data_IF_094878670155
#
_entry.id   IF_094878670155
#
_cell.length_a   1.000
_cell.length_b   1.000
_cell.length_c   1.000
_cell.angle_alpha   90.00
_cell.angle_beta   90.00
_cell.angle_gamma   90.00
#
_symmetry.space_group_name_H-M   'P 1'
#
loop_
_entity.id
_entity.type
_entity.pdbx_description
1 polymer ?
#
# COMPACT_ATOMS: atom_id res chain seq x y z
N UNK A 1 -5.49 19.03 -18.10
CA UNK A 1 -4.19 19.55 -17.14
C UNK A 1 -4.22 18.70 -15.84
N UNK A 2 -5.44 18.83 -15.23
CA UNK A 2 -5.70 17.89 -14.02
C UNK A 2 -5.48 16.62 -13.64
N UNK A 3 -6.10 15.88 -15.40
CA UNK A 3 -5.77 14.30 -15.29
C UNK A 3 -4.69 14.13 -15.67
N UNK A 4 -3.65 14.91 -16.52
CA UNK A 4 -2.65 14.36 -16.66
C UNK A 4 -1.52 14.28 -15.18
N UNK A 5 -1.79 15.53 -14.34
CA UNK A 5 -0.81 15.43 -13.16
C UNK A 5 -1.52 14.78 -12.08
N UNK A 6 -2.68 14.31 -12.49
CA UNK A 6 -2.88 12.69 -11.22
C UNK A 6 -2.85 11.66 -11.74
N UNK A 7 -2.93 11.40 -13.07
CA UNK A 7 -1.82 10.13 -13.58
C UNK A 7 -0.44 10.15 -13.44
N UNK A 8 0.24 10.90 -13.77
CA UNK A 8 1.74 10.93 -13.56
C UNK A 8 2.17 10.61 -11.89
N UNK A 9 1.55 11.53 -11.53
CA UNK A 9 1.86 11.65 -10.05
C UNK A 9 1.72 10.39 -8.88
N UNK A 10 0.28 9.95 -9.02
CA UNK A 10 -0.13 8.17 -9.12
C UNK A 10 0.82 7.48 -9.29
N UNK A 11 1.06 7.46 -10.99
CA UNK A 11 1.70 6.06 -11.36
C UNK A 11 3.30 6.31 -10.82
N UNK A 12 3.57 7.17 -10.33
CA UNK A 12 5.33 7.34 -9.71
C UNK A 12 5.47 7.40 -8.46
N UNK A 13 4.38 7.52 -7.79
CA UNK A 13 4.57 8.12 -6.17
C UNK A 13 4.27 6.89 -5.08
N UNK A 14 2.99 6.17 -6.00
CA UNK A 14 2.97 4.99 -4.79
C UNK A 14 3.78 3.71 -5.81
N UNK A 15 4.44 3.11 -6.91
CA UNK A 15 5.43 2.48 -6.75
C UNK A 15 6.50 2.81 -5.63
N UNK A 16 6.92 4.05 -5.85
CA UNK A 16 8.00 4.79 -4.84
C UNK A 16 7.48 5.14 -3.32
N UNK A 17 6.70 4.56 -3.09
CA UNK A 17 5.95 4.50 -1.70
C UNK A 17 6.26 2.96 -1.41
N UNK A 18 6.01 2.18 -2.32
CA UNK A 18 5.90 0.73 -1.52
C UNK A 18 7.62 -0.16 -1.40
N UNK A 19 8.64 0.88 -2.81
CA UNK A 19 10.10 0.92 -2.47
C UNK A 19 10.35 1.09 -1.22
N UNK A 20 10.16 2.62 -0.95
CA UNK A 20 10.58 2.84 0.67
C UNK A 20 9.89 2.20 1.64
N UNK A 21 8.35 1.58 1.68
CA UNK A 21 7.87 1.03 2.51
C UNK A 21 8.67 -0.66 2.65
N UNK A 22 8.95 -0.88 1.64
CA UNK A 22 9.69 -2.49 1.70
C UNK A 22 11.27 -2.12 2.36
N UNK A 23 11.78 -0.87 1.86
CA UNK A 23 13.48 -0.79 2.47
C UNK A 23 13.23 -0.70 4.05
N UNK A 24 11.94 0.57 4.74
CA UNK A 24 12.08 0.95 5.89
C UNK A 24 11.77 -0.73 6.70
N UNK A 25 11.04 -1.62 5.88
CA UNK A 25 10.20 -2.86 7.06
C UNK A 25 11.44 -3.75 7.18
N UNK A 26 12.37 -4.01 6.14
CA UNK A 26 13.45 -5.02 6.37
C UNK A 26 14.47 -3.70 6.65
N UNK A 27 15.17 -2.80 7.28
CA UNK A 27 15.76 -1.64 7.53
C UNK A 27 16.26 -2.08 9.07
N UNK A 28 17.47 -2.50 9.28
CA UNK A 28 18.03 -2.50 10.36
C UNK A 28 17.47 -4.50 10.97
N UNK A 29 16.79 -5.38 10.15
CA UNK A 29 16.71 -6.76 10.18
C UNK A 29 18.02 -7.63 10.40
N UNK A 30 18.68 -8.25 11.53
CA UNK A 30 19.79 -8.67 11.13
C UNK A 30 19.09 -9.98 11.14
N UNK A 31 18.26 -10.56 11.63
CA UNK A 31 17.30 -12.01 11.57
C UNK A 31 16.17 -11.58 11.85
N UNK A 32 15.73 -12.42 10.20
CA UNK A 32 13.91 -11.97 10.80
C UNK A 32 13.46 -13.73 11.93
N UNK A 33 13.45 -13.42 12.93
CA UNK A 33 12.52 -14.44 14.14
C UNK A 33 11.01 -14.32 13.90
N UNK A 34 10.27 -14.64 14.05
CA UNK A 34 8.48 -14.89 14.96
C UNK A 34 8.52 -13.41 15.47
N UNK A 35 9.61 -13.19 16.39
CA UNK A 35 9.44 -12.01 17.39
C UNK A 35 9.42 -11.24 16.74
N UNK A 36 10.37 -11.08 16.11
CA UNK A 36 10.70 -9.71 14.74
C UNK A 36 9.02 -9.70 14.05
N UNK A 37 8.81 -10.34 13.35
CA UNK A 37 7.71 -10.62 12.79
C UNK A 37 6.62 -9.82 13.45
N UNK A 38 5.95 -10.21 14.51
CA UNK A 38 5.21 -10.03 15.63
C UNK A 38 5.41 -8.65 16.15
N UNK A 39 6.39 -8.16 16.59
CA UNK A 39 6.51 -6.90 16.61
C UNK A 39 6.33 -5.63 15.68
N UNK A 40 7.16 -6.29 14.35
CA UNK A 40 6.86 -5.09 13.28
C UNK A 40 5.31 -5.39 13.12
N UNK A 41 4.57 -6.73 12.68
CA UNK A 41 2.98 -6.58 12.63
C UNK A 41 2.16 -5.83 13.21
N UNK A 42 2.64 -5.79 14.68
CA UNK A 42 1.85 -5.03 15.19
C UNK A 42 2.37 -3.66 15.36
N UNK A 43 3.08 -3.32 15.50
CA UNK A 43 3.81 -1.79 14.79
C UNK A 43 2.86 -1.22 13.16
N UNK A 44 2.58 -2.54 12.47
CA UNK A 44 1.94 -1.60 11.35
C UNK A 44 0.37 -1.96 11.46
N UNK A 45 0.23 -2.91 12.32
CA UNK A 45 -1.30 -2.51 12.56
C UNK A 45 -1.90 -0.94 12.97
N UNK A 46 -1.08 -0.93 14.08
CA UNK A 46 -1.17 0.98 14.50
C UNK A 46 -1.02 2.36 13.67
N UNK A 47 0.05 1.69 12.39
CA UNK A 47 0.40 2.90 12.05
C UNK A 47 -0.63 2.67 10.35
N UNK A 48 -0.87 1.25 9.97
CA UNK A 48 -1.31 1.10 8.84
C UNK A 48 -3.11 1.07 8.69
N UNK A 49 -3.13 -0.40 9.53
CA UNK A 49 -4.53 -0.68 9.73
C UNK A 49 -5.62 0.39 10.25
N UNK A 50 -5.33 1.18 11.45
CA UNK A 50 -6.10 2.14 12.40
C UNK A 50 -6.33 3.22 11.69
N UNK A 51 -5.72 3.88 10.67
CA UNK A 51 -5.93 4.99 10.45
C UNK A 51 -6.29 4.31 8.83
N UNK A 52 -6.15 3.44 8.36
CA UNK A 52 -7.24 3.10 7.25
C UNK A 52 -8.65 2.73 7.49
N UNK A 53 -9.08 1.90 9.00
CA UNK A 53 -10.07 1.75 9.08
C UNK A 53 -11.07 3.19 9.41
N UNK A 54 -10.50 4.26 9.89
CA UNK A 54 -10.97 5.77 10.55
C UNK A 54 -11.60 6.26 9.30
N UNK A 55 -10.53 5.80 8.43
CA UNK A 55 -10.69 6.98 6.97
C UNK A 55 -11.96 6.35 6.23
N UNK A 56 -11.93 4.65 6.14
CA UNK A 56 -12.85 4.25 5.61
C UNK A 56 -14.44 4.20 6.64
N UNK A 57 -13.99 4.36 7.69
CA UNK A 57 -15.33 4.57 8.01
C UNK A 57 -15.65 5.80 8.29
N UNK A 58 -14.78 7.29 8.53
CA UNK A 58 -15.19 7.96 8.54
C UNK A 58 -16.08 8.63 6.50
N UNK A 59 -15.40 8.05 5.64
CA UNK A 59 -16.05 7.73 4.28
C UNK A 59 -17.25 7.17 4.02
N UNK A 60 -17.45 6.33 5.01
CA UNK A 60 -18.96 5.29 5.29
C UNK A 60 -20.07 6.42 5.93
N UNK A 61 -19.79 7.06 6.63
CA UNK A 61 -20.45 8.20 7.71
C UNK A 61 -21.19 9.11 6.48
N UNK A 62 -20.11 9.50 6.06
CA UNK A 62 -20.07 10.59 4.60
C UNK A 62 -21.23 10.24 3.64
N UNK A 63 -21.11 8.88 3.01
CA UNK A 63 -22.25 8.43 2.43
C UNK A 63 -23.50 8.36 3.02
N UNK A 64 -23.58 7.62 4.28
CA UNK A 64 -25.01 8.00 4.94
C UNK A 64 -25.53 8.88 4.99
N UNK A 65 -24.72 10.18 5.57
CA UNK A 65 -25.35 11.07 5.87
C UNK A 65 -26.01 11.77 4.07
N UNK A 66 -25.24 11.67 3.57
CA UNK A 66 -25.44 12.16 1.77
C UNK A 66 -26.84 11.81 1.46
N UNK A 67 -26.83 10.08 1.45
CA UNK A 67 -27.84 9.37 1.45
C UNK A 67 -29.31 9.43 1.71
N UNK A 68 -29.13 10.09 2.96
CA UNK A 68 -30.00 10.73 3.97
C UNK A 68 -30.52 12.03 3.36
N UNK A 69 -29.72 12.97 3.13
CA UNK A 69 -29.88 14.61 2.69
C UNK A 69 -30.03 15.06 1.31
N UNK A 70 -29.90 14.07 0.72
CA UNK A 70 -29.04 14.08 -1.12
C UNK A 70 -29.98 13.23 -1.83
N UNK A 71 -31.00 12.01 -1.44
CA UNK A 71 -31.59 10.49 -1.64
C UNK A 71 -31.38 10.71 -3.27
N UNK A 72 -32.09 11.79 -4.00
CA UNK A 72 -32.10 12.17 -5.61
C UNK A 72 -30.19 12.54 -6.07
N UNK A 73 -29.46 12.83 -5.45
CA UNK A 73 -27.92 12.62 -5.87
C UNK A 73 -27.17 11.31 -5.90
N UNK A 74 -28.07 10.13 -5.39
CA UNK A 74 -26.84 8.97 -5.40
C UNK A 74 -27.72 8.20 -5.78
N UNK A 75 -29.11 8.73 -6.63
CA UNK A 75 -29.99 7.37 -7.30
C UNK A 75 -29.30 7.19 -8.30
N UNK A 76 -27.81 6.98 -8.74
CA UNK A 76 -27.41 6.02 -9.65
C UNK A 76 -27.46 4.37 -9.83
N UNK A 77 -26.73 3.64 -10.57
CA UNK A 77 -27.24 2.28 -10.73
C UNK A 77 -26.59 1.37 -9.18
N UNK A 78 -26.44 2.28 -8.06
CA UNK A 78 -25.81 1.61 -6.80
C UNK A 78 -26.83 1.28 -5.89
N UNK A 79 -26.10 0.51 -5.13
CA UNK A 79 -27.17 -0.53 -4.26
C UNK A 79 -27.18 1.03 -2.40
N UNK A 80 -28.51 1.12 -2.63
CA UNK A 80 -28.71 2.40 -1.50
C UNK A 80 -28.21 1.45 0.05
N UNK A 81 -27.67 2.81 0.67
CA UNK A 81 -26.94 2.29 1.73
C UNK A 81 -28.02 1.77 2.81
N UNK A 82 -29.22 2.29 2.56
CA UNK A 82 -29.78 2.00 3.49
C UNK A 82 -30.18 0.21 3.09
N UNK A 83 -30.20 -0.36 2.42
CA UNK A 83 -30.24 -1.58 2.14
C UNK A 83 -28.87 -2.82 2.49
N UNK A 84 -28.12 -1.93 2.91
CA UNK A 84 -26.75 -2.66 3.39
C UNK A 84 -26.74 -3.60 4.51
N UNK A 85 -26.26 -5.01 4.44
CA UNK A 85 -26.56 -5.78 5.41
C UNK A 85 -25.11 -5.57 5.83
N UNK A 86 -25.04 -6.63 7.35
CA UNK A 86 -23.75 -6.60 7.85
C UNK A 86 -22.49 -6.82 7.11
N UNK A 87 -22.27 -7.76 6.10
CA UNK A 87 -21.46 -8.44 4.85
C UNK A 87 -21.02 -7.09 3.96
N UNK A 88 -21.84 -6.37 3.12
CA UNK A 88 -21.83 -4.86 2.57
C UNK A 88 -21.18 -4.12 3.25
N UNK A 89 -21.13 -3.50 4.27
CA UNK A 89 -20.47 -3.02 5.38
C UNK A 89 -18.78 -3.50 5.55
N UNK A 90 -18.73 -4.65 5.83
CA UNK A 90 -17.17 -5.51 5.35
C UNK A 90 -16.86 -5.13 4.25
N UNK A 91 -17.57 -5.54 3.24
CA UNK A 91 -17.15 -5.50 1.76
C UNK A 91 -16.49 -4.02 1.18
N UNK A 92 -17.54 -3.02 1.82
CA UNK A 92 -17.16 -1.56 1.63
C UNK A 92 -16.03 -1.21 2.38
N UNK A 93 -15.04 -2.13 2.96
CA UNK A 93 -13.98 -1.39 3.46
C UNK A 93 -12.84 -2.21 2.46
N UNK A 94 -13.40 -3.26 2.08
CA UNK A 94 -12.25 -4.14 1.44
C UNK A 94 -12.65 -4.03 -0.23
N UNK A 95 -13.94 -4.00 -0.65
CA UNK A 95 -14.19 -4.44 -2.19
C UNK A 95 -15.69 -3.62 -2.39
N UNK A 96 -15.43 -2.87 -2.55
CA UNK A 96 -17.10 -2.60 -3.09
C UNK A 96 -17.69 -3.04 -4.38
N UNK A 97 -16.99 -3.75 -5.40
CA UNK A 97 -17.64 -3.95 -6.35
C UNK A 97 -18.03 -5.42 -5.77
N UNK A 98 -17.95 -6.02 -4.43
CA UNK A 98 -18.90 -7.36 -3.91
C UNK A 98 -20.14 -7.11 -3.48
N UNK A 99 -20.13 -5.41 -3.09
CA UNK A 99 -21.57 -5.11 -3.05
C UNK A 99 -22.51 -4.43 -4.55
N UNK A 100 -21.93 -3.93 -5.25
CA UNK A 100 -21.82 -3.29 -6.71
C UNK A 100 -21.11 -4.11 -7.75
N UNK A 101 -21.43 -4.61 -8.71
CA UNK A 101 -20.51 -5.04 -9.44
C UNK A 101 -20.46 -3.99 -10.68
N UNK A 102 -20.84 -2.79 -10.68
CA UNK A 102 -20.59 -1.45 -12.23
C UNK A 102 -19.14 -1.14 -10.96
N UNK A 103 -19.23 -1.45 -9.59
CA UNK A 103 -17.87 -0.35 -9.24
C UNK A 103 -16.54 -0.74 -8.95
N UNK A 104 -15.65 -0.05 -9.21
CA UNK A 104 -14.11 -1.13 -9.47
C UNK A 104 -13.47 -1.49 -8.19
N UNK A 105 -12.99 -2.08 -8.08
CA UNK A 105 -12.72 -3.34 -7.13
C UNK A 105 -11.57 -2.06 -5.88
N UNK A 106 -12.29 -1.34 -5.22
CA UNK A 106 -11.76 -0.53 -4.27
C UNK A 106 -12.30 -0.48 -2.99
N UNK A 107 -11.46 0.04 -2.10
CA UNK A 107 -12.41 0.47 -0.73
C UNK A 107 -13.62 1.62 -0.86
N UNK A 108 -14.34 1.85 0.13
CA UNK A 108 -15.35 2.63 -0.27
C UNK A 108 -14.83 4.04 0.12
N UNK A 109 -13.31 4.74 0.85
CA UNK A 109 -12.28 5.43 0.30
C UNK A 109 -11.67 4.85 -0.62
N UNK A 110 -12.01 5.22 -2.17
CA UNK A 110 -11.29 5.06 -3.32
C UNK A 110 -9.79 5.00 -3.42
N UNK A 111 -9.12 6.35 -2.99
CA UNK A 111 -7.85 6.37 -2.82
C UNK A 111 -7.00 5.20 -1.69
N UNK A 112 -7.89 4.96 -0.62
CA UNK A 112 -7.10 3.60 0.14
C UNK A 112 -6.48 2.63 0.02
N UNK A 113 -7.14 2.32 -1.66
CA UNK A 113 -6.44 0.98 -2.25
C UNK A 113 -5.27 0.80 -2.11
N UNK A 114 -4.11 1.35 -2.37
CA UNK A 114 -3.11 1.48 -2.26
C UNK A 114 -2.28 0.97 -0.03
N UNK A 115 -2.99 1.73 0.32
CA UNK A 115 -2.67 0.99 1.81
C UNK A 115 -3.13 -0.20 1.82
N UNK A 116 -4.41 -0.52 1.59
CA UNK A 116 -4.60 -2.02 1.79
C UNK A 116 -4.12 -2.81 1.30
N UNK A 117 -3.52 -2.85 -0.23
CA UNK A 117 -2.33 -3.24 -0.59
C UNK A 117 -1.15 -3.52 0.35
N UNK A 118 -1.14 -2.35 0.52
CA UNK A 118 0.67 -2.45 1.19
C UNK A 118 0.16 -2.89 2.65
N UNK A 119 -0.68 -2.82 3.40
CA UNK A 119 -1.17 -3.44 4.69
C UNK A 119 -0.66 -5.42 4.06
N UNK A 120 -1.29 -5.83 3.04
CA UNK A 120 -1.32 -7.24 2.84
C UNK A 120 0.25 -7.51 2.46
N UNK A 121 0.96 -6.83 1.31
CA UNK A 121 2.01 -7.02 1.48
C UNK A 121 2.92 -7.32 2.94
N UNK A 122 2.73 -6.14 4.03
CA UNK A 122 3.81 -6.37 5.05
C UNK A 122 3.28 -7.44 5.68
N UNK A 123 1.96 -7.60 6.54
CA UNK A 123 1.23 -8.58 6.87
C UNK A 123 1.57 -9.84 5.98
N UNK A 124 0.86 -10.11 4.95
CA UNK A 124 1.06 -11.61 4.38
C UNK A 124 1.99 -12.24 3.94
N UNK A 125 2.77 -11.22 2.69
CA UNK A 125 4.03 -11.63 2.04
C UNK A 125 5.60 -11.21 2.61
N UNK A 126 5.36 -10.15 3.58
CA UNK A 126 6.92 -9.95 4.12
C UNK A 126 7.95 -11.06 4.67
N UNK A 127 7.39 -11.81 5.15
CA UNK A 127 7.97 -13.44 5.77
C UNK A 127 8.50 -14.33 4.61
N UNK A 128 7.36 -14.37 4.06
CA UNK A 128 8.18 -15.09 2.34
C UNK A 128 9.03 -14.11 1.78
N UNK A 129 8.55 -12.72 1.24
CA UNK A 129 9.75 -12.28 0.34
C UNK A 129 11.09 -11.97 1.00
N UNK A 130 11.22 -11.94 2.53
CA UNK A 130 12.47 -11.82 3.64
C UNK A 130 13.11 -12.52 3.36
N UNK A 131 12.59 -14.25 2.91
CA UNK A 131 13.67 -15.92 3.13
C UNK A 131 13.87 -15.72 1.61
N UNK A 132 12.42 -15.65 0.52
CA UNK A 132 13.12 -15.62 -0.93
C UNK A 132 14.41 -14.50 -0.80
N UNK A 133 14.16 -13.49 -0.71
CA UNK A 133 15.11 -12.59 -1.18
C UNK A 133 16.43 -13.08 -0.54
N UNK A 134 16.49 -13.48 0.73
CA UNK A 134 17.70 -13.91 1.44
C UNK A 134 18.50 -14.87 0.72
N UNK A 135 17.51 -16.17 -0.06
CA UNK A 135 18.02 -17.25 -0.65
C UNK A 135 18.23 -17.29 -2.13
N UNK A 136 17.40 -16.55 -2.39
CA UNK A 136 17.63 -16.39 -4.20
C UNK A 136 18.50 -14.99 -4.97
N UNK A 137 18.88 -13.95 -3.67
CA UNK A 137 19.38 -12.50 -3.83
C UNK A 137 18.29 -11.89 -4.90
N UNK A 138 18.79 -11.12 -6.13
CA UNK A 138 18.24 -10.69 -7.13
C UNK A 138 17.46 -11.27 -7.74
N UNK A 139 17.69 -12.28 -7.52
CA UNK A 139 16.36 -13.35 -8.81
C UNK A 139 15.04 -12.85 -8.51
N UNK A 140 14.46 -12.76 -7.08
CA UNK A 140 12.91 -12.57 -7.10
C UNK A 140 12.40 -11.33 -7.73
N UNK A 141 13.71 -10.40 -7.65
CA UNK A 141 13.27 -8.91 -7.89
C UNK A 141 13.28 -9.14 -9.31
N UNK A 142 14.04 -9.94 -10.41
CA UNK A 142 13.86 -9.99 -11.45
C UNK A 142 12.77 -10.52 -12.10
N UNK A 143 12.61 -11.54 -11.37
CA UNK A 143 11.51 -12.31 -11.86
C UNK A 143 10.03 -11.60 -11.62
N UNK A 144 9.95 -10.70 -10.48
CA UNK A 144 8.48 -9.78 -10.42
C UNK A 144 8.72 -8.43 -11.33
N UNK A 145 9.91 -8.16 -11.23
CA UNK A 145 10.07 -7.27 -12.63
C UNK A 145 9.38 -7.93 -13.97
N UNK A 146 10.09 -8.69 -14.65
CA UNK A 146 9.59 -9.14 -15.71
C UNK A 146 7.92 -9.55 -15.30
N UNK A 147 7.94 -10.36 -14.98
CA UNK A 147 6.19 -10.38 -14.72
C UNK A 147 4.90 -9.15 -14.80
N UNK A 148 5.85 -8.22 -14.33
CA UNK A 148 5.08 -6.34 -14.29
C UNK A 148 5.17 -5.89 -15.07
N UNK A 149 6.06 -5.96 -16.26
CA UNK A 149 6.66 -5.46 -17.12
C UNK A 149 5.96 -6.45 -18.52
N UNK A 150 5.23 -7.41 -18.24
CA UNK A 150 4.64 -8.10 -19.25
C UNK A 150 3.28 -8.21 -18.77
N UNK A 151 2.80 -6.89 -18.02
CA UNK A 151 1.93 -6.70 -17.20
C UNK A 151 0.78 -8.01 -16.92
N UNK A 152 1.31 -8.86 -16.25
CA UNK A 152 0.64 -10.05 -15.88
C UNK A 152 0.08 -9.53 -14.33
N UNK A 153 -1.33 -9.27 -14.36
CA UNK A 153 -2.32 -9.15 -13.32
C UNK A 153 -3.05 -10.66 -12.76
N UNK A 154 -2.84 -10.29 -11.48
CA UNK A 154 -3.22 -11.76 -10.58
C UNK A 154 -5.02 -11.69 -10.45
N UNK A 155 -5.62 -10.37 -10.82
CA UNK A 155 -6.76 -9.86 -10.75
C UNK A 155 -7.48 -10.17 -9.20
N UNK A 156 -6.83 -10.26 -8.41
CA UNK A 156 -6.54 -10.66 -7.11
C UNK A 156 -7.20 -8.96 -6.15
N UNK A 157 -8.30 -8.79 -5.44
CA UNK A 157 -8.16 -7.84 -5.06
C UNK A 157 -7.29 -7.82 -3.24
N UNK A 158 -6.23 -6.30 -2.84
CA UNK A 158 -5.57 -6.59 -1.88
C UNK A 158 -4.49 -6.71 -2.29
N UNK A 159 -3.54 -6.94 -3.59
CA UNK A 159 -2.32 -6.93 -3.93
C UNK A 159 -2.01 -7.05 -5.32
N UNK A 160 -1.29 -6.25 -6.05
CA UNK A 160 -0.84 -7.00 -7.32
C UNK A 160 0.35 -7.29 -7.69
N UNK A 161 0.89 -7.51 -8.49
CA UNK A 161 2.63 -8.30 -9.53
C UNK A 161 3.68 -7.01 -8.91
N UNK A 162 3.18 -5.86 -9.42
CA UNK A 162 3.67 -4.36 -9.31
C UNK A 162 4.15 -4.23 -7.32
N UNK A 163 3.04 -4.19 -6.46
CA UNK A 163 2.90 -4.01 -5.40
C UNK A 163 4.05 -5.01 -4.88
N UNK A 164 3.71 -6.49 -5.10
CA UNK A 164 5.12 -7.07 -4.88
C UNK A 164 6.19 -6.74 -5.51
N UNK A 165 6.61 -6.66 -6.62
CA UNK A 165 7.85 -6.20 -7.33
C UNK A 165 8.51 -5.13 -6.63
N UNK A 166 7.70 -4.03 -6.27
CA UNK A 166 8.45 -2.48 -5.64
C UNK A 166 9.00 -3.36 -4.28
N UNK A 167 7.60 -3.09 -3.49
CA UNK A 167 8.12 -3.81 -2.27
C UNK A 167 9.08 -4.95 -1.94
N UNK A 168 9.28 -5.65 -2.87
CA UNK A 168 10.91 -6.79 -2.83
C UNK A 168 12.21 -5.77 -3.41
N UNK A 169 11.82 -5.21 -4.27
CA UNK A 169 13.01 -4.00 -4.52
C UNK A 169 13.54 -3.38 -3.78
N UNK A 170 12.61 -2.64 -2.68
CA UNK A 170 13.17 -1.96 -1.47
C UNK A 170 13.47 -2.52 -0.32
N UNK A 171 13.00 -4.24 -0.39
CA UNK A 171 13.49 -5.43 0.41
C UNK A 171 15.10 -5.77 0.26
N UNK A 172 15.04 -6.24 -0.95
CA UNK A 172 16.62 -6.18 -1.37
C UNK A 172 17.75 -5.34 -1.31
N UNK A 173 17.06 -3.93 -1.80
CA UNK A 173 17.78 -2.61 -1.17
C UNK A 173 18.50 -2.63 0.01
N UNK A 174 17.38 -2.66 0.83
CA UNK A 174 17.77 -2.66 2.37
C UNK A 174 18.36 -3.88 2.78
N UNK A 175 18.30 -5.23 2.47
CA UNK A 175 19.29 -6.01 3.06
C UNK A 175 21.05 -6.40 2.39
N UNK A 176 20.49 -6.18 1.05
CA UNK A 176 22.22 -5.93 0.41
C UNK A 176 23.06 -4.68 0.22
N UNK A 177 22.08 -3.52 -0.24
CA UNK A 177 22.93 -2.44 -0.67
C UNK A 177 23.58 -1.46 0.67
N UNK A 178 23.09 -1.58 1.98
CA UNK A 178 23.82 -1.11 2.81
C UNK A 178 23.73 0.30 2.85
N UNK A 179 23.00 0.83 2.54
CA UNK A 179 23.10 2.23 1.73
C UNK A 179 23.11 3.12 2.97
N UNK A 180 22.31 2.66 4.72
CA UNK A 180 22.20 3.40 5.86
C UNK A 180 23.58 3.62 6.29
N UNK A 181 24.68 2.61 6.02
CA UNK A 181 26.17 2.73 6.30
C UNK A 181 26.83 4.11 5.41
N UNK A 182 26.39 3.74 4.07
CA UNK A 182 27.27 5.18 3.23
C UNK A 182 26.33 6.49 3.71
N UNK A 183 25.23 6.59 4.20
CA UNK A 183 24.13 7.67 4.37
C UNK A 183 24.90 8.33 5.81
N UNK A 184 25.30 7.21 6.32
CA UNK A 184 26.03 7.99 7.49
C UNK A 184 27.51 8.20 7.72
N UNK A 185 28.14 8.00 6.85
CA UNK A 185 29.39 8.94 6.14
C UNK A 185 29.64 10.38 5.44
N UNK A 186 28.11 10.51 5.02
CA UNK A 186 27.89 11.74 4.52
C UNK A 186 27.87 12.62 6.34
N UNK A 187 28.73 13.95 5.63
CA UNK A 187 28.79 15.23 6.78
C UNK A 187 27.48 15.65 7.21
N UNK A 188 27.57 15.99 8.60
CA UNK A 188 26.19 16.90 9.20
C UNK A 188 25.33 17.16 8.53
N UNK A 189 25.81 18.56 7.47
CA UNK A 189 25.26 19.74 6.65
C UNK A 189 24.97 19.12 5.35
N UNK A 190 24.98 17.67 5.12
CA UNK A 190 24.18 17.17 3.49
C UNK A 190 22.98 16.27 3.99
N UNK A 191 23.48 15.61 5.42
CA UNK A 191 21.96 15.37 6.00
C UNK A 191 20.78 16.10 6.15
N UNK A 192 21.03 17.08 6.39
CA UNK A 192 20.10 18.33 6.95
C UNK A 192 19.82 18.45 5.23
N UNK A 193 20.66 19.05 4.44
CA UNK A 193 20.59 19.29 2.94
C UNK A 193 19.40 18.55 2.42
N UNK A 194 19.60 17.13 2.36
CA UNK A 194 19.02 15.87 1.82
C UNK A 194 17.96 15.71 2.25
N UNK A 195 17.40 16.28 4.02
CA UNK A 195 16.17 16.07 4.79
C UNK A 195 15.48 17.37 3.89
N UNK A 196 16.12 18.15 4.15
CA UNK A 196 15.09 19.71 3.69
C UNK A 196 14.62 19.20 2.17
N UNK A 197 15.87 18.91 1.18
CA UNK A 197 15.29 18.25 0.04
C UNK A 197 13.93 17.49 -0.25
N UNK A 198 14.21 16.73 0.64
CA UNK A 198 13.00 15.42 0.72
C UNK A 198 11.71 16.41 1.21
N UNK A 199 11.69 17.00 2.10
CA UNK A 199 10.75 17.68 2.57
C UNK A 199 9.99 19.02 1.52
N UNK A 200 11.24 19.51 0.59
CA UNK A 200 10.20 20.29 0.32
C UNK A 200 9.65 19.47 -1.63
N UNK A 201 9.95 18.33 -1.64
CA UNK A 201 9.60 17.35 -2.49
C UNK A 201 8.20 16.88 -2.31
N UNK A 202 7.94 16.48 -0.81
CA UNK A 202 6.62 16.01 -0.14
C UNK A 202 5.72 16.99 0.15
#
# INVERSE_FOLDING_TARGET
>A
VSTFISHIVCNLFVPLYFIISGYLYFANVKEYSMETYAYKTKRRFRSLVVPYIIWNLYSLILFVLLGFIASGFLSGSHKPITDYSLLDFLYAFWNTSLINSSDLPMPINGPLWFIRNLIVVQIVFAPAIYYVVKKLKIIPVLILGLLWLFEFDTHIVGFSVGDLFFFTLGAYTSLYMNTYHRLNRLTPPYRLLLFVHILRLA
#
